data_IF_577489958849
#
_entry.id   IF_577489958849
#
_cell.length_a   1.000
_cell.length_b   1.000
_cell.length_c   1.000
_cell.angle_alpha   90.00
_cell.angle_beta   90.00
_cell.angle_gamma   90.00
#
_symmetry.space_group_name_H-M   'P 1'
#
loop_
_entity.id
_entity.type
_entity.pdbx_description
1 polymer ?
#
# COMPACT_ATOMS: atom_id res chain seq x y z
N UNK A 1 -15.21 -5.39 -6.51
CA UNK A 1 -14.13 -5.38 -5.90
C UNK A 1 -15.32 -5.75 -4.22
N UNK A 2 -14.13 -6.38 -3.42
CA UNK A 2 -14.48 -6.36 -1.97
C UNK A 2 -14.96 -4.56 -1.52
N UNK A 3 -15.89 -4.06 -0.35
CA UNK A 3 -16.16 -3.17 -0.42
C UNK A 3 -14.69 -2.53 0.90
N UNK A 4 -14.34 -3.23 1.73
CA UNK A 4 -13.46 -3.36 2.91
C UNK A 4 -12.19 -4.30 2.56
N UNK A 5 -11.41 -4.40 3.43
CA UNK A 5 -9.97 -5.58 3.67
C UNK A 5 -9.81 -5.40 5.38
N UNK A 6 -10.22 -6.21 5.90
CA UNK A 6 -9.36 -6.72 7.55
C UNK A 6 -7.91 -6.78 7.09
N UNK A 7 -6.98 -5.87 7.73
CA UNK A 7 -5.32 -6.11 7.18
C UNK A 7 -5.06 -7.22 8.26
N UNK A 8 -4.37 -8.21 7.47
CA UNK A 8 -3.87 -9.36 8.07
C UNK A 8 -2.83 -8.75 9.13
N UNK A 9 -2.44 -9.80 10.18
CA UNK A 9 -1.11 -9.77 10.76
C UNK A 9 -0.94 -8.09 11.32
N UNK A 10 -2.21 -7.66 11.70
CA UNK A 10 -2.11 -6.57 12.18
C UNK A 10 -1.00 -5.26 11.18
N UNK A 11 -1.11 -4.99 9.86
CA UNK A 11 -0.13 -4.43 9.49
C UNK A 11 1.30 -4.79 8.93
N UNK A 12 1.49 -6.08 9.35
CA UNK A 12 3.47 -6.39 8.95
C UNK A 12 3.26 -6.48 7.54
N UNK A 13 5.29 -5.96 7.37
CA UNK A 13 5.07 -5.40 5.85
C UNK A 13 4.65 -7.04 4.97
N UNK A 14 4.80 -8.13 5.58
CA UNK A 14 4.63 -9.43 4.85
C UNK A 14 3.29 -9.57 4.61
N UNK A 15 2.20 -8.89 5.15
CA UNK A 15 0.54 -9.49 5.25
C UNK A 15 -0.01 -9.09 4.30
N UNK A 16 0.81 -8.24 3.12
CA UNK A 16 -0.52 -7.62 1.40
C UNK A 16 0.89 -7.21 0.91
N UNK A 17 0.40 -7.73 -0.17
CA UNK A 17 1.13 -7.07 -1.48
C UNK A 17 0.42 -6.79 -2.55
N UNK A 18 0.70 -6.19 -3.57
CA UNK A 18 -0.06 -5.36 -4.18
C UNK A 18 -0.64 -6.62 -5.09
N UNK A 19 -0.22 -7.67 -5.29
CA UNK A 19 -0.84 -8.61 -6.48
C UNK A 19 -2.35 -8.91 -5.85
N UNK A 20 -2.17 -8.69 -4.22
CA UNK A 20 -3.59 -9.32 -3.53
C UNK A 20 -4.48 -8.20 -3.49
N UNK A 21 -3.91 -6.41 -2.93
CA UNK A 21 -4.58 -5.96 -3.55
C UNK A 21 -5.36 -5.30 -4.98
N UNK A 22 -4.58 -5.80 -5.89
CA UNK A 22 -4.83 -5.51 -7.51
C UNK A 22 -6.16 -6.65 -7.63
N UNK A 23 -6.27 -7.77 -7.19
CA UNK A 23 -7.34 -8.70 -6.98
C UNK A 23 -8.38 -8.22 -6.54
N UNK A 24 -8.37 -8.11 -5.06
CA UNK A 24 -9.28 -7.50 -4.25
C UNK A 24 -10.23 -6.17 -4.66
N UNK A 25 -9.36 -5.28 -4.77
CA UNK A 25 -9.84 -3.82 -4.70
C UNK A 25 -10.72 -3.07 -3.92
N UNK A 26 -9.72 -2.63 -2.86
CA UNK A 26 -10.64 -2.81 -1.68
C UNK A 26 -10.72 -1.07 -1.05
N UNK A 27 -12.11 -0.99 -0.88
CA UNK A 27 -12.12 1.07 -0.99
C UNK A 27 -11.38 1.34 0.44
N UNK A 28 -11.41 0.46 1.34
CA UNK A 28 -11.07 0.81 2.43
C UNK A 28 -10.31 -0.39 3.53
N UNK A 29 -9.30 0.05 4.26
CA UNK A 29 -8.29 -0.84 4.37
C UNK A 29 -8.50 -0.86 6.53
N UNK A 30 -8.84 -1.87 7.00
CA UNK A 30 -8.66 -1.58 8.46
C UNK A 30 -7.67 -2.39 9.52
N UNK A 31 -6.80 -1.81 9.70
CA UNK A 31 -5.95 -2.05 10.61
C UNK A 31 -5.99 -2.48 12.47
N UNK A 32 -6.15 -3.39 12.58
CA UNK A 32 -6.39 -3.83 13.84
C UNK A 32 -4.69 -4.71 14.61
N UNK A 33 -4.60 -2.94 15.51
CA UNK A 33 -2.92 -3.02 16.07
C UNK A 33 -3.08 -2.14 17.38
N UNK A 34 -2.09 -2.47 18.16
CA UNK A 34 -2.21 -1.96 19.67
C UNK A 34 -1.20 -0.75 19.84
N UNK A 35 -1.77 0.49 20.47
CA UNK A 35 -0.90 1.29 20.97
C UNK A 35 0.28 1.31 21.38
N UNK A 36 1.32 1.65 20.58
CA UNK A 36 2.96 1.37 21.26
C UNK A 36 3.36 0.01 21.31
N UNK A 37 2.65 -0.79 19.90
CA UNK A 37 3.12 -2.15 20.19
C UNK A 37 4.54 -2.33 20.21
N UNK A 38 5.27 -3.33 20.67
CA UNK A 38 6.94 -3.76 20.49
C UNK A 38 7.01 -4.07 19.07
N UNK A 39 6.18 -4.38 18.05
CA UNK A 39 6.47 -4.90 16.49
C UNK A 39 6.71 -3.80 15.76
N UNK A 40 6.25 -2.53 16.53
CA UNK A 40 6.21 -1.21 15.16
C UNK A 40 5.11 -1.51 14.00
N UNK A 41 4.09 -2.14 14.77
CA UNK A 41 3.14 -2.72 13.50
C UNK A 41 1.84 -1.38 13.89
N UNK A 42 1.54 -0.76 12.26
CA UNK A 42 1.48 -1.17 10.95
C UNK A 42 2.66 -0.87 10.67
N UNK A 43 3.52 -1.47 10.19
CA UNK A 43 5.05 -1.14 9.09
C UNK A 43 4.16 -0.03 7.93
N UNK A 44 5.83 0.83 7.64
CA UNK A 44 5.48 1.59 6.88
C UNK A 44 5.02 1.36 5.27
N UNK A 45 5.84 0.00 4.97
CA UNK A 45 5.72 -0.42 3.67
C UNK A 45 4.29 -0.98 3.57
N UNK A 46 3.44 -1.31 4.49
CA UNK A 46 2.40 -1.71 4.48
C UNK A 46 1.19 -0.99 3.88
N UNK A 47 1.48 0.44 5.25
CA UNK A 47 1.06 1.87 4.72
C UNK A 47 1.08 2.06 3.69
N UNK A 48 2.54 2.29 2.98
CA UNK A 48 2.89 2.91 1.72
C UNK A 48 2.32 2.25 0.30
N UNK A 49 1.73 0.66 0.70
CA UNK A 49 1.01 0.01 -0.31
C UNK A 49 -0.13 -0.08 -0.63
N UNK A 50 -0.72 0.35 0.87
CA UNK A 50 -2.51 0.79 1.03
C UNK A 50 -2.58 2.51 0.47
N UNK A 51 -1.76 3.46 0.38
CA UNK A 51 -2.00 4.21 -0.04
C UNK A 51 -1.69 4.40 -1.29
N UNK A 52 -0.55 3.67 -2.33
CA UNK A 52 -0.25 3.71 -3.45
C UNK A 52 -1.53 3.10 -3.97
N UNK A 53 -2.35 2.23 -3.35
CA UNK A 53 -3.28 1.61 -3.90
C UNK A 53 -4.74 2.08 -3.39
N UNK A 54 -4.65 3.62 -3.11
CA UNK A 54 -5.54 4.34 -2.80
C UNK A 54 -7.15 3.95 -2.16
N UNK A 55 -6.67 3.43 -1.18
CA UNK A 55 -7.45 2.76 0.23
C UNK A 55 -7.29 3.58 1.11
N UNK A 56 -8.72 4.02 1.63
CA UNK A 56 -8.60 4.50 3.09
C UNK A 56 -8.39 3.53 4.23
N UNK A 57 -7.59 4.10 4.76
CA UNK A 57 -6.74 3.51 6.42
C UNK A 57 -7.21 3.68 7.30
N UNK A 58 -7.78 2.85 7.99
CA UNK A 58 -8.38 3.01 9.59
C UNK A 58 -7.74 2.52 10.46
N UNK A 59 -7.14 2.57 11.79
CA UNK A 59 -6.24 2.24 12.51
C UNK A 59 -6.71 2.29 13.89
N UNK A 60 -7.19 0.97 14.52
CA UNK A 60 -7.45 0.88 16.14
C UNK A 60 -6.12 1.63 16.78
N UNK A 61 -4.99 1.62 17.01
CA UNK A 61 -4.08 2.41 17.84
C UNK A 61 -3.96 4.10 17.65
N UNK A 62 -4.50 4.47 16.64
CA UNK A 62 -5.02 5.94 16.43
C UNK A 62 -6.69 6.15 16.76
N UNK A 63 -7.48 5.39 16.22
CA UNK A 63 -8.93 5.73 16.23
C UNK A 63 -9.85 4.84 17.26
N UNK A 64 -9.16 4.27 18.02
CA UNK A 64 -10.06 3.41 19.11
C UNK A 64 -10.37 2.57 18.34
N UNK A 65 -12.06 2.06 18.93
CA UNK A 65 -12.59 0.94 18.07
C UNK A 65 -13.47 1.77 16.54
N UNK A 66 -13.12 0.94 16.23
CA UNK A 66 -14.04 1.16 14.60
C UNK A 66 -15.17 0.31 14.41
N UNK A 67 -16.16 0.96 13.72
CA UNK A 67 -17.62 0.22 13.93
C UNK A 67 -18.03 0.08 12.57
N UNK A 68 -18.41 -0.77 11.83
CA UNK A 68 -18.99 -0.50 10.64
C UNK A 68 -20.23 -1.04 9.73
N UNK A 69 -21.25 -0.74 9.96
CA UNK A 69 -22.18 -0.80 9.47
C UNK A 69 -22.51 -0.80 7.56
N UNK A 70 -23.40 -1.55 7.66
CA UNK A 70 -23.50 -2.58 5.90
C UNK A 70 -25.11 -2.60 5.81
N UNK A 71 -26.05 -1.83 5.04
CA UNK A 71 -27.15 -2.25 4.85
C UNK A 71 -27.62 -2.93 3.36
N UNK A 72 -26.11 -3.58 3.07
CA UNK A 72 -25.87 -4.55 1.94
C UNK A 72 -25.65 -3.59 0.40
N UNK A 73 -25.66 -2.43 0.47
CA UNK A 73 -25.24 -1.36 -0.89
C UNK A 73 -24.48 -0.27 -0.19
N UNK A 74 -24.72 -0.05 0.90
CA UNK A 74 -24.36 1.50 1.07
C UNK A 74 -23.14 0.90 2.95
N UNK A 75 -21.94 1.83 2.97
CA UNK A 75 -21.23 1.25 4.53
C UNK A 75 -21.40 2.39 5.21
N UNK A 76 -21.30 2.29 6.38
CA UNK A 76 -20.94 3.59 7.53
C UNK A 76 -19.58 3.33 8.23
N UNK A 77 -18.76 4.12 8.43
CA UNK A 77 -18.00 3.73 9.38
C UNK A 77 -17.83 4.76 11.01
N UNK A 78 -17.58 4.37 11.45
CA UNK A 78 -17.63 5.19 12.70
C UNK A 78 -16.58 4.60 13.73
N UNK A 79 -15.88 5.67 14.17
CA UNK A 79 -14.68 5.71 14.83
C UNK A 79 -14.68 5.89 16.70
N UNK A 80 -14.26 5.85 17.68
CA UNK A 80 -13.83 6.25 18.92
C UNK A 80 -13.60 7.79 18.83
N UNK A 81 -12.24 7.46 18.14
CA UNK A 81 -11.30 9.08 18.22
C UNK A 81 -11.33 9.30 16.76
N UNK A 82 -11.10 10.59 16.58
CA UNK A 82 -10.73 11.16 15.24
C UNK A 82 -9.07 11.40 14.99
N UNK A 83 -9.06 10.58 14.34
CA UNK A 83 -7.50 11.16 13.59
C UNK A 83 -7.40 11.47 12.53
N UNK A 84 -5.97 12.64 11.95
CA UNK A 84 -6.10 13.15 11.30
C UNK A 84 -5.63 12.21 9.80
N UNK A 85 -5.91 12.13 8.53
CA UNK A 85 -5.42 11.60 7.26
C UNK A 85 -3.77 11.46 7.69
N UNK A 86 -3.30 12.41 7.90
CA UNK A 86 -1.87 12.52 7.78
C UNK A 86 -1.03 11.53 8.75
N UNK A 87 -2.07 11.14 9.81
CA UNK A 87 -1.75 9.98 10.93
C UNK A 87 -1.85 8.22 10.70
N UNK A 88 -3.09 8.77 9.74
CA UNK A 88 -3.72 7.28 9.31
C UNK A 88 -2.80 6.87 8.42
N UNK A 89 -2.58 7.84 7.44
CA UNK A 89 -1.59 7.03 6.72
C UNK A 89 -0.19 8.52 6.25
N UNK A 90 0.54 8.42 7.22
CA UNK A 90 1.92 9.11 7.16
C UNK A 90 2.51 9.41 5.92
N UNK A 91 2.46 10.48 5.52
CA UNK A 91 3.77 10.62 4.14
C UNK A 91 4.93 11.16 4.87
N UNK A 92 5.21 10.14 4.61
CA UNK A 92 6.66 10.03 5.42
C UNK A 92 7.84 11.45 4.89
N UNK A 93 7.80 12.43 5.87
CA UNK A 93 8.59 13.37 5.22
C UNK A 93 10.10 13.90 4.61
N UNK A 94 10.62 12.07 4.26
CA UNK A 94 12.10 11.79 4.04
C UNK A 94 11.23 11.48 2.17
N UNK A 95 10.00 11.01 2.54
CA UNK A 95 9.24 10.90 0.63
C UNK A 95 8.75 11.67 0.15
N UNK A 96 8.53 12.52 0.91
CA UNK A 96 8.46 14.21 0.25
C UNK A 96 9.68 14.47 -0.81
N UNK A 97 10.75 14.05 0.14
CA UNK A 97 12.24 14.80 -1.28
C UNK A 97 12.55 13.62 -1.76
N UNK A 98 12.02 11.85 -2.01
CA UNK A 98 12.09 10.72 -2.91
C UNK A 98 10.64 10.78 -3.68
N UNK A 99 9.98 11.56 -3.54
CA UNK A 99 8.33 11.55 -4.05
C UNK A 99 8.14 11.42 -6.05
N UNK A 100 9.65 10.41 -6.10
CA UNK A 100 9.70 10.30 -7.51
C UNK A 100 10.33 8.61 -7.47
N UNK A 101 10.41 8.11 -6.45
CA UNK A 101 10.22 6.55 -6.33
C UNK A 101 9.44 5.85 -7.94
N UNK A 102 10.08 6.33 -8.87
CA UNK A 102 9.10 5.77 -9.99
C UNK A 102 9.76 4.12 -10.20
N UNK A 103 9.02 3.40 -10.47
CA UNK A 103 9.41 2.28 -10.89
C UNK A 103 10.23 2.34 -12.68
N UNK A 104 11.34 0.95 -12.45
CA UNK A 104 12.12 0.90 -13.30
C UNK A 104 12.05 -0.16 -14.03
N UNK A 105 11.02 -0.28 -15.42
CA UNK A 105 10.75 -0.89 -15.97
C UNK A 105 12.04 -1.76 -16.95
N UNK A 106 12.15 -2.79 -17.69
CA UNK A 106 12.91 -3.36 -18.61
C UNK A 106 11.60 -3.50 -20.10
N UNK A 107 12.03 -3.02 -20.88
CA UNK A 107 11.65 -3.48 -21.80
C UNK A 107 11.54 -4.21 -22.59
N UNK A 108 12.67 -4.87 -22.65
CA UNK A 108 13.10 -6.73 -23.08
C UNK A 108 12.02 -7.67 -22.32
N UNK A 109 12.55 -7.58 -21.40
CA UNK A 109 11.95 -8.81 -20.42
C UNK A 109 9.93 -8.42 -19.95
N UNK A 110 9.66 -7.18 -20.00
CA UNK A 110 8.60 -6.69 -19.41
C UNK A 110 8.44 -6.75 -17.78
N UNK A 111 9.17 -6.86 -16.96
CA UNK A 111 9.49 -6.51 -15.37
C UNK A 111 9.91 -5.22 -15.17
N UNK A 112 9.08 -4.67 -14.01
CA UNK A 112 9.68 -3.42 -13.62
C UNK A 112 10.67 -3.96 -11.92
N UNK A 113 10.74 -2.85 -11.27
CA UNK A 113 11.66 -2.98 -10.55
C UNK A 113 12.13 -1.45 -9.75
N UNK A 114 12.14 -1.96 -8.33
CA UNK A 114 12.70 -0.45 -7.23
C UNK A 114 13.58 0.00 -7.50
N UNK A 115 14.08 1.46 -7.87
CA UNK A 115 15.24 1.78 -8.16
C UNK A 115 16.65 1.61 -7.17
N UNK A 116 15.90 0.68 -6.51
CA UNK A 116 17.05 -0.15 -5.07
C UNK A 116 17.48 -1.07 -5.71
N UNK A 117 16.76 -1.99 -6.65
CA UNK A 117 17.10 -3.24 -6.79
C UNK A 117 18.20 -3.70 -7.42
N UNK A 118 19.20 -5.03 -6.79
CA UNK A 118 20.53 -5.20 -7.50
C UNK A 118 20.43 -5.75 -9.23
N UNK A 119 19.51 -6.19 -9.67
CA UNK A 119 18.84 -6.36 -10.97
C UNK A 119 18.25 -5.56 -12.11
N UNK A 120 18.97 -3.89 -11.62
CA UNK A 120 18.26 -2.96 -12.74
C UNK A 120 18.42 -3.45 -14.46
N UNK A 121 17.78 -3.16 -14.95
CA UNK A 121 18.57 -3.17 -16.72
C UNK A 121 19.32 -2.17 -17.07
N UNK A 122 20.09 -2.87 -18.03
CA UNK A 122 21.02 -1.37 -18.32
C UNK A 122 20.36 -0.27 -18.75
N UNK A 123 20.76 1.21 -18.45
CA UNK A 123 20.02 2.40 -18.63
C UNK A 123 19.49 2.63 -20.10
N UNK A 124 19.97 1.92 -21.45
CA UNK A 124 18.94 1.85 -22.39
C UNK A 124 17.86 1.26 -22.66
N UNK A 125 17.57 -0.04 -21.81
CA UNK A 125 16.39 -0.57 -21.50
C UNK A 125 15.66 -0.53 -20.65
N UNK A 126 15.73 1.00 -20.05
CA UNK A 126 14.88 1.23 -19.06
C UNK A 126 14.04 2.34 -19.69
N UNK A 127 12.93 2.02 -18.61
CA UNK A 127 11.49 2.95 -18.94
C UNK A 127 10.99 3.27 -17.39
N UNK A 128 10.63 4.24 -17.54
CA UNK A 128 10.26 5.16 -15.80
C UNK A 128 8.59 5.03 -15.95
N UNK A 129 8.16 4.50 -14.70
CA UNK A 129 6.92 4.32 -13.97
C UNK A 129 6.98 5.08 -12.94
N UNK A 130 5.63 5.96 -12.91
CA UNK A 130 5.43 7.21 -11.96
C UNK A 130 4.48 6.29 -10.78
N UNK A 131 4.06 5.08 -11.05
CA UNK A 131 3.48 4.22 -9.95
C UNK A 131 3.63 2.63 -10.72
N UNK A 132 2.86 1.90 -9.53
CA UNK A 132 3.08 0.41 -9.71
C UNK A 132 2.01 -0.09 -10.98
N UNK A 133 0.66 0.66 -10.33
CA UNK A 133 -0.26 0.88 -11.84
C UNK A 133 0.02 1.26 -12.73
N UNK A 134 0.75 2.07 -13.60
CA UNK A 134 0.90 2.78 -14.39
C UNK A 134 1.72 1.76 -15.22
N UNK A 135 3.11 1.06 -14.29
CA UNK A 135 3.87 -0.55 -15.16
C UNK A 135 3.38 -1.36 -15.51
N UNK A 136 1.78 -1.55 -14.66
CA UNK A 136 1.11 -2.82 -14.92
C UNK A 136 -0.09 -3.08 -15.97
N UNK A 137 -0.60 -1.60 -16.13
CA UNK A 137 -1.42 -1.04 -17.18
C UNK A 137 -0.46 -1.24 -18.20
N UNK A 138 0.62 -0.70 -18.41
CA UNK A 138 1.57 -0.74 -19.30
C UNK A 138 2.19 -2.15 -19.84
N UNK A 139 1.75 -3.62 -18.85
CA UNK A 139 2.22 -4.60 -19.44
C UNK A 139 3.39 -5.17 -18.94
N UNK A 140 3.68 -4.65 -18.06
CA UNK A 140 4.87 -5.01 -16.63
C UNK A 140 4.28 -5.70 -16.07
N UNK A 141 5.32 -7.06 -15.75
CA UNK A 141 5.28 -7.58 -14.43
C UNK A 141 6.57 -7.27 -13.17
N UNK A 142 5.57 -7.31 -11.82
CA UNK A 142 6.53 -7.19 -10.93
C UNK A 142 7.60 -7.94 -10.80
N UNK A 143 8.95 -6.90 -10.53
CA UNK A 143 10.14 -8.27 -9.81
C UNK A 143 10.51 -8.57 -8.95
N UNK A 144 9.59 -10.26 -9.03
CA UNK A 144 10.01 -10.64 -7.68
C UNK A 144 11.21 -10.99 -6.39
N UNK A 145 12.20 -10.33 -7.39
CA UNK A 145 13.79 -10.06 -6.13
C UNK A 145 13.75 -8.54 -5.03
N UNK A 146 12.55 -7.92 -5.50
CA UNK A 146 12.74 -6.66 -5.02
C UNK A 146 11.48 -6.29 -4.78
N UNK A 147 10.35 -6.33 -5.46
CA UNK A 147 8.71 -6.40 -5.07
C UNK A 147 7.83 -7.22 -4.65
N UNK A 148 7.73 -8.15 -4.00
CA UNK A 148 7.33 -9.25 -3.35
C UNK A 148 5.72 -8.69 -2.96
#
# INVERSE_FOLDING_TARGET
>A
GDVYKRQGHHGSSTSTSYLFLNAVLPEMGIISCGVNNKYGHPHEETLSILRDAGVDVYRTDLQGTITIGSDGQNYTVGTEHFAADSALNPTDPAAASTAQQGYIGNVNSKKFHLPSCANLPAEKNQILFSSYQEAVEAGYTPCSSCIK
#
